data_IF_389422201893
#
_entry.id   IF_389422201893
#
_cell.length_a   1.000
_cell.length_b   1.000
_cell.length_c   1.000
_cell.angle_alpha   90.00
_cell.angle_beta   90.00
_cell.angle_gamma   90.00
#
_symmetry.space_group_name_H-M   'P 1'
#
loop_
_entity.id
_entity.type
_entity.pdbx_description
1 polymer ?
#
# COMPACT_ATOMS: atom_id res chain seq x y z
N UNK A 1 15.50 2.40 19.98
CA UNK A 1 16.57 2.17 19.45
C UNK A 1 17.13 1.15 19.63
N UNK A 2 17.28 0.29 18.83
CA UNK A 2 18.29 -1.05 18.97
C UNK A 2 19.55 -0.63 19.16
N UNK A 3 20.30 -1.31 19.92
CA UNK A 3 21.65 -0.62 20.29
C UNK A 3 22.89 -1.65 20.71
N UNK A 4 22.12 -2.60 20.38
CA UNK A 4 22.86 -3.99 20.36
C UNK A 4 23.61 -4.83 19.21
N UNK A 5 22.56 -4.31 17.69
CA UNK A 5 23.37 -4.94 16.61
C UNK A 5 24.38 -4.24 16.23
N UNK A 6 25.50 -5.06 15.81
CA UNK A 6 26.85 -5.17 16.02
C UNK A 6 27.36 -5.40 14.06
N UNK A 7 28.30 -4.63 13.60
CA UNK A 7 28.67 -4.92 11.80
C UNK A 7 29.54 -6.98 12.39
N UNK A 8 29.50 -7.28 13.76
CA UNK A 8 30.16 -8.85 13.23
C UNK A 8 28.50 -9.47 13.43
N UNK A 9 27.77 -8.93 13.98
CA UNK A 9 26.64 -9.66 13.29
C UNK A 9 25.97 -9.82 12.30
N UNK A 10 26.32 -9.13 11.66
CA UNK A 10 26.22 -8.97 10.26
C UNK A 10 27.07 -9.90 9.08
N UNK A 11 28.66 -10.20 9.75
CA UNK A 11 29.27 -11.00 9.28
C UNK A 11 29.07 -11.95 9.84
N UNK A 12 28.54 -12.29 10.84
CA UNK A 12 27.97 -13.75 11.22
C UNK A 12 27.06 -14.14 10.52
N UNK A 13 25.93 -13.61 10.36
CA UNK A 13 24.77 -14.01 9.61
C UNK A 13 25.40 -14.07 7.67
N UNK A 14 26.02 -13.35 6.94
CA UNK A 14 26.73 -13.40 5.93
C UNK A 14 27.27 -14.99 5.82
N UNK A 15 28.38 -15.98 6.59
CA UNK A 15 29.21 -16.92 6.72
C UNK A 15 28.67 -17.71 7.62
N UNK A 16 27.66 -18.33 8.42
CA UNK A 16 26.64 -19.40 8.83
C UNK A 16 25.67 -19.84 8.14
N UNK A 17 24.69 -18.43 7.33
CA UNK A 17 23.52 -18.93 6.66
C UNK A 17 23.55 -18.64 5.10
N UNK A 18 23.50 -20.24 4.74
CA UNK A 18 23.71 -20.34 3.30
C UNK A 18 22.31 -19.78 2.59
N UNK A 19 21.39 -19.47 3.11
CA UNK A 19 20.19 -19.25 2.34
C UNK A 19 20.69 -17.37 1.83
N UNK A 20 21.55 -16.80 2.10
CA UNK A 20 21.31 -15.40 2.32
C UNK A 20 22.35 -14.79 1.23
N UNK A 21 22.17 -13.96 0.70
CA UNK A 21 23.12 -13.49 -0.94
C UNK A 21 24.10 -12.98 -0.25
N UNK A 22 22.95 -11.70 0.24
CA UNK A 22 23.74 -10.49 0.68
C UNK A 22 23.84 -9.62 2.24
N UNK A 23 24.53 -9.15 2.23
CA UNK A 23 24.35 -8.51 3.96
C UNK A 23 24.90 -7.29 4.26
N UNK A 24 24.29 -6.01 4.05
CA UNK A 24 25.01 -5.30 4.70
C UNK A 24 24.27 -4.40 6.32
N UNK A 25 25.23 -4.07 6.65
CA UNK A 25 25.30 -3.61 8.34
C UNK A 25 24.95 -2.33 7.78
N UNK A 26 24.09 -0.99 8.39
CA UNK A 26 23.89 0.34 7.99
C UNK A 26 23.42 1.09 9.20
N UNK A 27 24.05 1.92 9.38
CA UNK A 27 23.92 3.67 10.27
C UNK A 27 23.24 4.28 9.30
N UNK A 28 22.26 5.26 9.74
CA UNK A 28 21.88 6.53 9.24
C UNK A 28 22.07 7.86 10.24
N UNK A 29 22.50 8.84 10.04
CA UNK A 29 22.01 9.92 10.76
C UNK A 29 21.56 10.98 9.94
N UNK A 30 20.63 11.89 10.13
CA UNK A 30 20.65 13.09 9.57
C UNK A 30 21.63 14.30 10.19
N UNK A 31 21.88 15.14 9.74
CA UNK A 31 23.15 16.20 9.86
C UNK A 31 23.45 16.85 8.42
N UNK A 32 24.10 18.12 9.02
CA UNK A 32 24.67 19.62 8.64
C UNK A 32 25.68 18.84 7.74
N UNK A 33 25.35 19.00 6.62
CA UNK A 33 26.57 19.47 5.25
C UNK A 33 27.05 20.36 4.56
N UNK A 34 28.47 20.55 4.50
CA UNK A 34 28.64 21.84 3.79
C UNK A 34 29.51 21.64 2.63
N UNK A 35 29.02 22.16 1.67
CA UNK A 35 30.00 22.92 0.32
C UNK A 35 29.83 24.28 0.49
N UNK A 36 31.21 24.77 0.30
CA UNK A 36 31.47 26.22 0.41
C UNK A 36 30.59 27.15 1.52
N UNK A 37 29.73 28.28 0.92
CA UNK A 37 29.05 29.14 1.56
C UNK A 37 27.81 28.19 1.63
N UNK A 38 27.17 27.08 1.36
CA UNK A 38 25.72 26.44 1.24
C UNK A 38 26.17 25.18 2.39
N UNK A 39 25.03 25.28 3.00
CA UNK A 39 24.75 24.45 3.80
C UNK A 39 23.67 23.62 3.90
N UNK A 40 23.26 22.05 4.22
CA UNK A 40 21.96 21.07 4.01
C UNK A 40 22.14 20.47 5.26
N UNK A 41 20.87 20.56 5.77
CA UNK A 41 20.66 19.29 6.50
C UNK A 41 20.52 17.79 5.64
N UNK A 42 21.45 17.29 5.40
CA UNK A 42 21.05 15.64 4.91
C UNK A 42 21.21 14.72 5.19
N UNK A 43 20.88 13.12 5.14
CA UNK A 43 20.96 11.75 5.42
C UNK A 43 22.16 11.25 5.37
N UNK A 44 23.09 11.51 6.49
CA UNK A 44 24.42 10.72 6.66
C UNK A 44 23.84 9.16 6.32
N UNK A 45 24.40 8.58 5.53
CA UNK A 45 24.30 6.72 5.45
C UNK A 45 25.41 5.84 5.09
N UNK A 46 26.29 5.02 6.34
CA UNK A 46 27.09 4.23 6.37
C UNK A 46 26.78 2.96 5.76
N UNK A 47 26.96 2.44 5.09
CA UNK A 47 27.12 1.22 4.95
C UNK A 47 28.38 0.47 4.21
N UNK A 48 28.15 -1.09 3.76
CA UNK A 48 28.84 -1.94 2.83
C UNK A 48 28.86 -1.91 1.80
N UNK A 49 29.67 -2.28 0.47
CA UNK A 49 29.14 -2.07 -0.41
C UNK A 49 27.82 -3.00 -1.47
N UNK A 50 27.57 -4.03 -0.66
CA UNK A 50 26.28 -4.38 -0.60
C UNK A 50 24.80 -3.44 -0.49
N UNK A 51 24.98 -2.70 0.07
CA UNK A 51 23.52 -1.79 0.30
C UNK A 51 23.15 -1.56 -0.79
N UNK A 52 24.10 -0.71 -1.76
CA UNK A 52 23.40 -0.24 -3.09
C UNK A 52 22.77 -1.26 -3.82
N UNK A 53 23.12 -2.64 -3.72
CA UNK A 53 22.55 -4.25 -4.43
C UNK A 53 21.60 -4.69 -3.66
N UNK A 54 21.80 -4.15 -2.71
CA UNK A 54 20.38 -4.94 -1.82
C UNK A 54 18.92 -3.86 -2.39
N UNK A 55 19.49 -2.38 -2.01
CA UNK A 55 18.50 -1.74 -2.08
C UNK A 55 18.34 -1.08 -3.49
N UNK A 56 19.23 -1.29 -4.59
CA UNK A 56 18.77 -1.27 -5.76
C UNK A 56 19.27 0.30 -6.24
N UNK A 57 20.34 0.71 -5.43
CA UNK A 57 20.89 2.10 -5.59
C UNK A 57 21.99 1.90 -7.29
N UNK A 58 21.71 2.67 -8.04
CA UNK A 58 23.12 2.35 -9.01
C UNK A 58 23.90 4.03 -9.49
N UNK A 59 25.15 3.84 -9.77
CA UNK A 59 26.19 4.78 -9.86
C UNK A 59 25.29 5.64 -11.44
N UNK A 60 25.29 6.47 -11.79
CA UNK A 60 24.99 7.44 -12.58
C UNK A 60 26.65 7.60 -13.30
N UNK A 61 27.24 8.75 -12.36
CA UNK A 61 28.47 9.18 -12.53
C UNK A 61 29.46 8.69 -11.01
N UNK A 62 30.67 8.60 -11.60
CA UNK A 62 32.10 8.40 -11.13
C UNK A 62 31.84 7.08 -10.69
N UNK A 63 32.38 6.74 -9.48
CA UNK A 63 33.20 5.32 -9.20
C UNK A 63 32.22 4.79 -7.86
N UNK A 64 32.07 3.59 -7.67
CA UNK A 64 31.55 3.22 -5.98
C UNK A 64 33.02 2.94 -5.33
N UNK A 65 33.06 2.97 -4.17
CA UNK A 65 34.24 2.79 -2.93
C UNK A 65 34.41 1.42 -2.89
N UNK A 66 35.64 1.25 -2.44
CA UNK A 66 36.09 0.16 -3.01
C UNK A 66 36.33 -0.45 -1.55
N UNK A 67 36.43 -1.98 -1.06
CA UNK A 67 36.83 -2.33 -0.22
C UNK A 67 38.04 -2.06 0.97
N UNK A 68 39.20 -1.29 -0.11
CA UNK A 68 40.40 -0.70 0.69
C UNK A 68 39.48 0.61 1.04
N UNK A 69 38.43 1.34 0.80
CA UNK A 69 38.00 2.28 1.62
C UNK A 69 37.36 2.00 3.00
N UNK A 70 36.72 1.04 2.80
CA UNK A 70 35.95 0.06 4.01
C UNK A 70 37.04 -0.08 4.82
N UNK A 71 38.20 -1.01 4.92
CA UNK A 71 39.05 -1.49 5.53
C UNK A 71 39.71 -0.28 6.49
N UNK A 72 39.90 1.48 5.27
CA UNK A 72 41.09 2.28 5.84
C UNK A 72 40.09 3.68 6.58
N UNK A 73 38.83 3.21 6.21
CA UNK A 73 38.11 4.02 7.04
C UNK A 73 38.20 5.14 6.14
N UNK A 74 38.16 5.03 4.70
CA UNK A 74 38.76 6.63 3.82
C UNK A 74 37.46 7.51 3.95
N UNK A 75 37.68 8.99 3.49
CA UNK A 75 36.68 9.73 3.57
C UNK A 75 36.38 10.10 2.58
N UNK A 76 35.92 9.07 1.38
CA UNK A 76 34.94 8.85 0.13
C UNK A 76 34.16 9.60 0.15
N UNK A 77 33.12 9.57 -0.46
CA UNK A 77 31.57 9.58 -0.72
C UNK A 77 30.71 9.65 -1.70
N UNK A 78 29.43 8.88 -1.77
CA UNK A 78 28.96 9.39 -3.07
C UNK A 78 27.89 9.99 -2.68
N UNK A 79 26.95 10.68 -3.32
CA UNK A 79 25.89 11.92 -3.43
C UNK A 79 24.67 11.34 -4.16
N UNK A 80 23.35 11.40 -3.89
CA UNK A 80 22.32 11.54 -4.24
C UNK A 80 21.95 12.69 -4.74
N UNK A 81 20.75 13.15 -5.41
CA UNK A 81 20.35 14.13 -6.57
C UNK A 81 20.08 15.80 -5.93
N UNK A 82 19.36 15.19 -4.80
CA UNK A 82 18.93 16.02 -3.68
C UNK A 82 19.61 16.55 -3.22
N UNK A 83 20.47 16.09 -2.53
CA UNK A 83 21.73 16.64 -1.51
C UNK A 83 22.33 17.04 -2.36
N UNK A 84 22.62 16.62 -3.72
CA UNK A 84 23.58 17.64 -4.76
C UNK A 84 22.96 19.04 -4.90
N UNK A 85 21.35 19.16 -5.22
CA UNK A 85 20.42 20.68 -5.50
C UNK A 85 21.04 21.41 -4.21
N UNK A 86 20.90 20.66 -3.18
CA UNK A 86 20.84 21.40 -2.12
C UNK A 86 22.08 21.94 -1.44
N UNK A 87 23.59 21.22 -1.63
CA UNK A 87 24.63 21.88 -1.67
C UNK A 87 25.38 22.10 -2.49
N UNK A 88 25.23 21.83 -3.98
CA UNK A 88 26.30 22.23 -4.85
C UNK A 88 25.23 23.29 -5.88
N UNK A 89 23.85 22.67 -6.19
CA UNK A 89 23.17 23.49 -7.09
C UNK A 89 23.55 22.93 -8.73
N UNK A 90 23.74 23.68 -9.62
CA UNK A 90 24.41 23.24 -10.79
C UNK A 90 25.80 22.94 -11.39
N UNK A 91 26.71 23.06 -9.93
CA UNK A 91 28.47 22.67 -10.03
C UNK A 91 28.06 20.87 -9.99
N UNK A 92 29.23 20.33 -10.19
CA UNK A 92 29.81 19.15 -10.75
C UNK A 92 30.27 18.50 -9.54
N UNK A 93 29.14 17.89 -8.87
CA UNK A 93 30.23 17.79 -7.23
C UNK A 93 31.33 16.46 -7.55
N UNK A 94 31.46 16.00 -8.44
CA UNK A 94 32.45 14.47 -8.78
C UNK A 94 34.42 15.50 -8.42
N UNK A 95 34.96 14.83 -7.58
CA UNK A 95 36.10 14.97 -6.99
C UNK A 95 36.28 16.47 -6.02
N UNK A 96 34.99 17.26 -5.77
CA UNK A 96 34.72 18.01 -4.93
C UNK A 96 35.00 17.35 -3.31
N UNK A 97 35.00 18.54 -2.34
CA UNK A 97 35.13 18.03 -0.76
C UNK A 97 34.24 18.67 -0.31
N UNK A 98 33.23 17.60 0.18
CA UNK A 98 31.77 18.25 1.23
C UNK A 98 32.45 17.94 2.76
N UNK A 99 32.09 19.08 3.39
CA UNK A 99 32.19 18.82 5.09
C UNK A 99 31.04 18.32 5.61
N UNK A 100 31.39 16.95 6.05
CA UNK A 100 29.64 16.79 7.08
C UNK A 100 30.41 16.95 7.96
N UNK A 101 29.42 17.46 9.05
CA UNK A 101 30.27 17.54 11.04
C UNK A 101 31.51 17.86 11.04
N UNK A 102 32.36 19.15 10.08
CA UNK A 102 33.40 19.03 10.39
C UNK A 102 34.25 18.56 9.32
N UNK A 103 34.04 17.25 9.31
CA UNK A 103 35.18 16.26 8.53
C UNK A 103 34.89 16.37 6.84
N UNK A 104 35.83 16.60 6.01
CA UNK A 104 35.81 16.23 4.69
C UNK A 104 36.03 15.45 4.22
N UNK A 105 35.02 14.92 3.47
CA UNK A 105 34.71 14.32 2.07
C UNK A 105 34.49 14.12 0.99
N UNK A 106 35.79 13.38 -0.11
CA UNK A 106 35.91 13.36 -0.96
C UNK A 106 34.65 13.29 -2.12
N UNK A 107 33.90 13.80 -2.90
CA UNK A 107 32.89 13.33 -3.57
C UNK A 107 33.83 12.25 -5.15
N UNK A 108 33.16 11.08 -5.02
CA UNK A 108 33.74 9.89 -5.82
C UNK A 108 32.40 9.48 -6.60
N UNK A 109 31.68 9.52 -6.63
CA UNK A 109 30.25 9.08 -7.38
C UNK A 109 28.98 10.08 -6.99
N UNK A 110 28.18 9.58 -7.96
CA UNK A 110 27.11 10.23 -7.85
C UNK A 110 25.69 9.02 -8.25
N UNK A 111 24.70 8.75 -7.23
CA UNK A 111 23.84 8.20 -7.51
C UNK A 111 22.62 8.85 -8.67
N UNK A 112 22.43 7.69 -9.22
CA UNK A 112 21.09 7.74 -9.90
C UNK A 112 19.77 7.90 -9.39
N UNK A 113 18.99 8.82 -10.00
CA UNK A 113 17.48 9.42 -8.81
C UNK A 113 16.85 8.28 -9.13
N UNK A 114 16.09 8.05 -7.60
CA UNK A 114 15.03 7.21 -7.03
C UNK A 114 13.95 7.71 -6.88
N UNK A 115 14.24 9.34 -6.42
CA UNK A 115 12.82 9.33 -6.03
C UNK A 115 12.52 9.53 -5.17
N UNK A 116 10.71 9.02 -4.93
CA UNK A 116 10.56 9.79 -3.56
C UNK A 116 9.61 7.47 -3.23
N UNK A 117 10.02 7.04 -2.09
CA UNK A 117 9.42 6.01 -1.61
C UNK A 117 7.76 6.38 -1.04
N UNK A 118 7.22 4.92 -1.37
CA UNK A 118 5.82 4.87 -1.06
C UNK A 118 5.85 5.79 0.49
N UNK A 119 6.17 6.02 1.10
CA UNK A 119 5.98 6.64 1.91
C UNK A 119 5.77 8.02 2.34
N UNK A 120 6.41 8.11 1.03
CA UNK A 120 6.57 9.90 0.92
C UNK A 120 8.24 10.72 1.03
N UNK A 121 9.07 9.35 1.37
CA UNK A 121 10.74 9.77 1.56
C UNK A 121 11.10 10.02 0.64
N UNK A 122 12.29 10.79 0.49
CA UNK A 122 12.67 11.11 -0.40
C UNK A 122 14.24 10.30 0.11
N UNK A 123 14.20 9.29 -1.17
CA UNK A 123 15.80 8.84 -1.16
C UNK A 123 16.69 9.17 -2.07
N UNK A 124 16.84 10.48 -2.46
CA UNK A 124 18.15 10.80 -3.33
C UNK A 124 18.50 11.95 -2.13
N UNK A 125 18.21 12.24 -0.79
CA UNK A 125 18.90 13.36 -0.19
C UNK A 125 19.47 12.25 0.83
N UNK A 126 20.95 12.33 0.28
CA UNK A 126 22.03 11.31 1.28
C UNK A 126 22.71 11.56 1.14
N UNK A 127 23.95 10.91 1.38
CA UNK A 127 25.27 11.36 1.53
C UNK A 127 25.57 9.72 1.92
N UNK A 128 25.96 9.06 0.78
CA UNK A 128 26.83 7.73 1.33
C UNK A 128 28.23 7.39 1.51
N UNK A 129 28.58 6.86 2.83
CA UNK A 129 30.00 7.08 3.08
C UNK A 129 30.34 5.48 3.69
N UNK A 130 31.66 4.82 3.49
CA UNK A 130 32.01 3.91 4.30
C UNK A 130 31.55 3.63 5.63
N UNK A 131 30.76 2.22 6.00
CA UNK A 131 30.54 2.46 7.30
C UNK A 131 31.53 2.44 8.44
N UNK A 132 32.72 2.20 9.01
CA UNK A 132 33.88 2.26 9.70
C UNK A 132 33.88 3.43 10.08
N UNK A 133 33.52 4.63 8.77
CA UNK A 133 33.86 6.35 8.55
C UNK A 133 33.19 6.93 9.43
N UNK A 134 31.95 6.40 8.92
CA UNK A 134 30.38 7.17 9.45
C UNK A 134 30.91 6.38 11.35
N UNK A 135 30.64 5.58 11.39
CA UNK A 135 31.06 4.84 13.12
C UNK A 135 31.86 5.54 13.89
N UNK A 136 33.58 5.30 13.03
CA UNK A 136 34.31 5.88 13.74
C UNK A 136 34.70 7.32 14.11
N UNK A 137 34.41 7.71 13.07
CA UNK A 137 34.75 9.40 12.83
C UNK A 137 33.54 10.39 13.11
N UNK A 138 32.23 9.84 13.06
CA UNK A 138 31.29 10.88 13.08
C UNK A 138 30.36 10.87 14.19
N UNK A 139 29.95 9.28 14.00
CA UNK A 139 29.26 9.02 15.40
C UNK A 139 29.64 8.56 16.14
N UNK A 140 30.80 7.95 16.64
CA UNK A 140 31.69 7.27 17.88
C UNK A 140 30.75 6.16 18.38
N UNK A 141 30.45 5.20 17.74
CA UNK A 141 29.83 4.12 18.24
C UNK A 141 30.11 2.82 17.44
N UNK A 142 29.56 1.61 18.57
CA UNK A 142 30.13 0.35 17.66
C UNK A 142 29.42 -0.77 17.36
N UNK A 143 27.84 -0.24 17.51
CA UNK A 143 26.60 -1.14 16.90
C UNK A 143 25.98 0.03 15.74
N UNK A 144 25.15 -0.76 14.97
CA UNK A 144 24.03 -0.09 14.17
C UNK A 144 22.96 -0.15 13.94
N UNK A 145 22.50 0.78 13.61
CA UNK A 145 21.07 0.31 13.47
C UNK A 145 19.91 -0.39 12.81
N UNK A 146 20.28 -0.95 11.83
CA UNK A 146 20.05 -1.99 11.20
C UNK A 146 20.84 -2.68 10.54
N UNK A 147 20.27 -3.91 9.72
CA UNK A 147 21.42 -4.93 9.17
C UNK A 147 20.03 -5.25 8.37
N UNK A 148 20.33 -5.31 6.84
CA UNK A 148 19.72 -5.37 5.62
C UNK A 148 20.54 -6.96 5.34
N UNK A 149 19.57 -7.77 4.88
CA UNK A 149 19.56 -8.63 4.09
C UNK A 149 18.87 -9.38 3.03
N UNK A 150 19.94 -9.84 2.09
CA UNK A 150 18.80 -10.22 0.83
C UNK A 150 19.05 -12.00 0.68
N UNK A 151 17.73 -12.55 0.94
CA UNK A 151 17.52 -13.93 0.56
C UNK A 151 17.68 -14.53 -0.63
N UNK A 152 18.03 -15.30 -1.08
CA UNK A 152 18.47 -15.89 -2.41
C UNK A 152 17.11 -16.19 -3.03
N UNK A 153 15.94 -16.73 -2.45
CA UNK A 153 15.34 -16.57 -3.04
C UNK A 153 13.39 -16.74 -2.15
N UNK A 154 12.58 -16.36 -2.23
CA UNK A 154 11.30 -15.90 -1.34
C UNK A 154 10.20 -16.56 -0.89
N UNK A 155 10.87 -18.45 -1.01
CA UNK A 155 10.41 -19.48 -0.20
C UNK A 155 11.76 -19.49 0.65
N UNK A 156 12.87 -19.42 0.88
CA UNK A 156 13.34 -19.34 1.68
C UNK A 156 13.68 -18.14 3.29
N UNK A 157 12.96 -17.38 2.66
CA UNK A 157 12.59 -15.91 3.59
C UNK A 157 12.18 -16.62 4.95
N UNK A 158 11.34 -17.19 5.56
CA UNK A 158 10.58 -17.81 6.72
C UNK A 158 12.00 -18.86 7.28
N UNK A 159 12.41 -19.14 6.46
CA UNK A 159 13.53 -20.34 7.13
C UNK A 159 14.89 -19.58 7.50
N UNK A 160 15.04 -18.59 6.55
CA UNK A 160 16.56 -17.62 7.01
C UNK A 160 15.98 -16.79 8.06
N UNK A 161 15.01 -16.35 8.42
CA UNK A 161 13.76 -14.96 9.28
C UNK A 161 14.61 -15.54 10.62
N UNK A 162 13.87 -17.30 10.80
CA UNK A 162 14.44 -18.09 11.84
C UNK A 162 15.70 -18.06 12.28
N UNK A 163 16.34 -18.70 11.12
CA UNK A 163 17.91 -18.96 11.11
C UNK A 163 18.42 -17.45 11.82
N UNK A 164 18.18 -16.59 11.10
CA UNK A 164 18.74 -14.82 11.85
C UNK A 164 18.70 -15.02 13.06
N UNK A 165 17.27 -15.52 13.12
CA UNK A 165 16.45 -14.80 14.61
C UNK A 165 17.92 -15.59 15.93
N UNK A 166 17.74 -17.24 15.77
CA UNK A 166 18.18 -17.75 16.83
C UNK A 166 20.14 -17.55 16.32
N UNK A 167 20.68 -17.14 15.56
CA UNK A 167 21.91 -16.42 15.31
C UNK A 167 22.18 -15.42 16.61
N UNK A 168 21.25 -14.31 16.04
CA UNK A 168 21.42 -13.14 16.85
C UNK A 168 21.04 -13.55 18.26
N UNK A 169 19.66 -14.50 18.95
CA UNK A 169 20.07 -14.91 20.49
C UNK A 169 20.84 -15.11 21.31
N UNK A 170 21.61 -16.37 19.97
CA UNK A 170 23.15 -16.86 20.43
C UNK A 170 23.84 -16.21 20.40
N UNK A 171 24.27 -14.99 19.38
CA UNK A 171 25.57 -13.51 19.77
C UNK A 171 24.91 -12.48 20.76
N UNK A 172 23.62 -12.33 20.95
CA UNK A 172 23.85 -11.41 22.09
C UNK A 172 23.52 -12.63 23.60
N UNK A 173 23.55 -13.42 23.70
CA UNK A 173 23.11 -14.17 24.53
C UNK A 173 21.96 -14.06 25.87
N UNK A 174 20.86 -14.02 25.12
CA UNK A 174 19.27 -14.00 25.34
C UNK A 174 19.12 -15.36 25.09
N UNK A 175 18.53 -15.67 26.94
CA UNK A 175 18.13 -16.90 27.60
C UNK A 175 16.35 -16.85 26.87
N UNK A 176 16.12 -18.16 26.64
CA UNK A 176 14.64 -18.49 26.47
C UNK A 176 13.43 -17.43 26.55
N UNK A 177 13.73 -17.44 28.02
CA UNK A 177 12.80 -16.45 28.64
C UNK A 177 12.80 -14.80 28.69
N UNK A 178 13.78 -14.25 27.61
CA UNK A 178 13.84 -13.09 27.31
C UNK A 178 13.66 -12.99 25.78
N UNK A 179 12.73 -11.85 26.01
CA UNK A 179 12.21 -11.25 24.64
C UNK A 179 13.64 -10.68 23.80
N UNK A 180 13.39 -11.10 22.35
CA UNK A 180 14.38 -10.37 21.31
C UNK A 180 14.55 -8.56 21.19
N UNK A 181 15.76 -8.47 21.45
CA UNK A 181 16.33 -7.10 21.87
C UNK A 181 16.76 -6.34 20.04
N UNK A 182 16.07 -7.25 19.36
CA UNK A 182 16.17 -6.74 18.10
C UNK A 182 14.98 -7.21 17.15
N UNK A 183 14.49 -6.74 16.10
CA UNK A 183 13.42 -6.24 15.54
C UNK A 183 13.34 -7.68 14.14
N UNK A 184 12.86 -8.09 13.75
CA UNK A 184 13.12 -8.66 12.28
C UNK A 184 12.12 -8.74 11.18
N UNK A 185 11.95 -7.50 10.41
CA UNK A 185 11.00 -7.16 9.79
C UNK A 185 11.23 -8.13 8.27
N UNK A 186 10.72 -8.90 7.78
CA UNK A 186 10.36 -9.40 6.12
C UNK A 186 9.59 -8.71 5.39
N UNK A 187 10.17 -8.94 4.30
CA UNK A 187 9.37 -8.40 2.82
C UNK A 187 7.63 -9.12 3.28
N UNK A 188 8.03 -10.49 3.26
CA UNK A 188 6.71 -11.12 3.55
C UNK A 188 5.44 -10.70 4.77
N UNK A 189 6.07 -10.34 5.62
CA UNK A 189 5.03 -9.70 6.96
C UNK A 189 4.89 -8.65 6.40
N UNK A 190 5.88 -7.31 5.58
CA UNK A 190 5.37 -6.09 5.28
C UNK A 190 3.74 -6.45 3.70
N UNK A 191 4.20 -7.58 3.22
CA UNK A 191 3.08 -7.52 2.32
C UNK A 191 1.82 -8.35 3.23
N UNK A 192 2.24 -9.43 4.03
CA UNK A 192 0.65 -9.71 5.08
C UNK A 192 0.02 -8.41 5.33
N UNK A 193 0.89 -7.41 6.29
CA UNK A 193 0.40 -6.18 6.72
C UNK A 193 -0.23 -5.46 6.07
N UNK A 194 -0.23 -5.39 4.44
CA UNK A 194 -0.57 -4.62 3.99
C UNK A 194 -2.06 -5.64 3.29
N UNK A 195 -1.59 -6.54 3.33
CA UNK A 195 -3.06 -7.27 2.80
C UNK A 195 -4.14 -7.11 3.80
N UNK A 196 -4.10 -7.64 5.12
CA UNK A 196 -4.73 -7.48 6.63
C UNK A 196 -5.60 -5.72 6.28
N UNK A 197 -4.43 -4.59 6.33
CA UNK A 197 -5.23 -3.81 6.04
C UNK A 197 -6.20 -3.86 4.52
N UNK A 198 -5.47 -3.59 3.64
CA UNK A 198 -6.58 -3.61 2.68
C UNK A 198 -7.70 -4.67 2.76
N UNK A 199 -7.74 -5.99 3.61
CA UNK A 199 -8.85 -6.37 3.80
C UNK A 199 -9.83 -5.22 4.81
N UNK A 200 -9.47 -5.29 5.55
CA UNK A 200 -9.92 -4.46 7.09
C UNK A 200 -10.97 -3.36 6.00
N UNK A 201 -10.06 -2.38 4.91
CA UNK A 201 -10.58 -1.04 4.58
C UNK A 201 -11.70 -1.81 3.19
N UNK A 202 -11.56 -2.90 2.66
CA UNK A 202 -13.01 -3.69 1.68
C UNK A 202 -13.68 -4.17 2.41
N UNK A 203 -13.72 -4.64 3.98
CA UNK A 203 -14.66 -5.11 4.55
C UNK A 203 -16.03 -3.84 4.95
N UNK A 204 -14.73 -2.86 5.59
CA UNK A 204 -15.36 -1.56 5.60
C UNK A 204 -16.53 -0.75 4.79
N UNK A 205 -16.19 -1.10 3.40
CA UNK A 205 -16.81 -0.19 1.82
C UNK A 205 -17.55 -1.17 1.84
N UNK A 206 -17.62 -2.74 1.68
CA UNK A 206 -18.83 -3.24 1.71
C UNK A 206 -20.04 -3.36 2.55
N UNK A 207 -19.51 -3.04 3.54
CA UNK A 207 -20.63 -2.87 4.89
C UNK A 207 -21.12 -1.17 4.33
N UNK A 208 -20.42 -0.11 4.03
CA UNK A 208 -21.51 0.89 4.08
C UNK A 208 -22.12 0.85 2.88
N UNK A 209 -21.41 0.29 1.62
CA UNK A 209 -22.27 -0.08 0.47
C UNK A 209 -23.53 -1.21 0.17
N UNK A 210 -23.40 -1.60 1.28
CA UNK A 210 -24.66 -2.87 1.71
C UNK A 210 -25.70 -2.28 2.63
N UNK A 211 -25.47 -1.32 3.42
CA UNK A 211 -26.28 -0.35 3.91
C UNK A 211 -27.12 0.53 3.29
N UNK A 212 -26.27 1.44 2.02
CA UNK A 212 -26.75 2.09 1.54
C UNK A 212 -27.62 1.32 0.02
N UNK A 213 -27.48 0.11 0.16
CA UNK A 213 -28.38 -0.87 -0.74
C UNK A 213 -29.40 -1.00 -0.43
N UNK A 214 -29.33 -1.23 0.74
CA UNK A 214 -30.55 -1.45 1.59
C UNK A 214 -31.58 -0.19 1.39
N UNK A 215 -30.95 0.72 1.86
CA UNK A 215 -31.59 2.27 1.86
C UNK A 215 -32.17 2.25 0.43
N UNK A 216 -31.67 2.13 -0.65
CA UNK A 216 -32.04 1.91 -1.76
C UNK A 216 -33.40 0.61 -2.00
N UNK A 217 -33.29 -0.13 -1.54
CA UNK A 217 -34.10 -1.33 -1.46
C UNK A 217 -35.87 -0.74 -1.02
N UNK A 218 -35.47 -0.01 0.28
CA UNK A 218 -36.32 0.25 0.80
C UNK A 218 -36.99 1.22 0.21
N UNK A 219 -36.02 2.48 -0.48
CA UNK A 219 -36.82 3.15 -1.38
C UNK A 219 -37.40 2.82 -2.80
N UNK A 220 -36.70 1.72 -3.18
CA UNK A 220 -38.21 0.86 -4.38
C UNK A 220 -39.21 0.09 -3.55
N UNK A 221 -38.90 -0.66 -2.32
CA UNK A 221 -40.43 -0.66 -2.02
C UNK A 221 -41.24 -0.05 -1.84
N UNK A 222 -40.92 1.60 -1.32
CA UNK A 222 -42.03 2.73 -0.98
C UNK A 222 -42.77 3.25 -2.30
N UNK A 223 -41.63 3.34 -3.60
CA UNK A 223 -42.32 3.55 -4.74
C UNK A 223 -43.01 2.70 -5.14
N UNK A 224 -42.72 1.46 -4.76
CA UNK A 224 -43.51 0.00 -5.06
C UNK A 224 -45.35 0.28 -4.45
N UNK A 225 -44.85 0.78 -3.25
CA UNK A 225 -46.21 0.35 -2.66
C UNK A 225 -47.30 1.28 -2.96
N UNK A 226 -46.57 2.67 -3.51
CA UNK A 226 -47.67 3.71 -3.41
C UNK A 226 -47.96 3.69 -5.46
N UNK A 227 -46.77 2.85 -6.00
CA UNK A 227 -47.59 2.73 -7.31
C UNK A 227 -49.05 1.53 -7.52
N UNK A 228 -48.72 0.79 -6.26
CA UNK A 228 -49.93 -0.36 -5.96
C UNK A 228 -51.11 0.43 -5.52
N UNK A 229 -50.79 1.38 -4.94
CA UNK A 229 -52.41 2.02 -4.20
C UNK A 229 -52.71 2.74 -5.55
N UNK A 230 -51.75 3.97 -5.64
CA UNK A 230 -52.33 4.69 -7.13
C UNK A 230 -53.45 3.83 -8.13
N UNK A 231 -52.71 2.76 -8.63
CA UNK A 231 -53.30 1.30 -9.32
C UNK A 231 -54.60 0.80 -9.28
N UNK A 232 -54.77 0.90 -7.69
CA UNK A 232 -55.42 -0.11 -7.43
C UNK A 232 -56.99 -0.37 -8.04
N UNK A 233 -57.59 0.29 -8.70
CA UNK A 233 -59.23 0.29 -9.53
C UNK A 233 -58.06 -0.28 -10.88
N UNK A 234 -57.10 -0.28 -11.68
CA UNK A 234 -56.74 -1.10 -12.69
C UNK A 234 -56.26 -2.37 -12.35
N UNK A 235 -55.87 -2.64 -11.29
CA UNK A 235 -55.63 -4.00 -10.84
C UNK A 235 -56.70 -4.61 -10.25
N UNK A 236 -57.68 -4.19 -9.76
CA UNK A 236 -59.27 -4.25 -9.87
C UNK A 236 -60.14 -4.73 -10.71
N UNK A 237 -60.02 -3.80 -12.08
CA UNK A 237 -60.61 -4.16 -13.19
C UNK A 237 -59.94 -5.33 -14.06
N UNK A 238 -58.54 -5.22 -13.82
CA UNK A 238 -57.91 -6.97 -14.67
C UNK A 238 -58.41 -8.02 -14.02
N UNK A 239 -58.51 -8.04 -12.50
CA UNK A 239 -58.31 -9.06 -11.88
C UNK A 239 -60.00 -9.69 -12.17
N UNK A 240 -61.03 -8.71 -12.29
CA UNK A 240 -62.46 -8.57 -12.79
C UNK A 240 -62.59 -9.76 -13.87
N UNK A 241 -61.53 -8.80 -14.87
CA UNK A 241 -61.88 -9.45 -15.91
C UNK A 241 -61.44 -10.96 -16.57
N UNK A 242 -60.07 -11.67 -15.60
CA UNK A 242 -60.13 -12.75 -15.41
C UNK A 242 -58.38 -13.01 -15.13
N UNK A 243 -57.20 -11.82 -14.72
CA UNK A 243 -55.99 -11.83 -14.18
C UNK A 243 -55.86 -12.77 -13.12
N UNK A 244 -54.58 -13.41 -13.55
CA UNK A 244 -54.35 -14.88 -12.72
C UNK A 244 -53.49 -13.84 -11.41
N UNK A 245 -53.54 -14.10 -9.99
CA UNK A 245 -52.70 -13.69 -8.73
C UNK A 245 -51.13 -13.63 -9.52
N UNK A 246 -50.69 -14.74 -10.04
CA UNK A 246 -49.44 -15.06 -11.16
C UNK A 246 -49.27 -13.61 -12.30
N UNK A 247 -50.41 -13.86 -12.62
CA UNK A 247 -50.38 -12.34 -13.46
C UNK A 247 -49.97 -10.60 -12.89
N UNK A 248 -50.41 -10.87 -12.01
CA UNK A 248 -50.08 -9.31 -11.41
C UNK A 248 -48.75 -9.09 -10.60
N UNK A 249 -48.25 -10.54 -10.51
CA UNK A 249 -47.19 -10.59 -9.31
C UNK A 249 -45.42 -10.69 -10.55
N UNK A 250 -45.88 -11.25 -11.79
CA UNK A 250 -44.80 -10.89 -12.69
C UNK A 250 -44.83 -9.28 -13.13
N UNK A 251 -46.49 -8.73 -13.57
CA UNK A 251 -46.06 -7.33 -14.00
C UNK A 251 -45.22 -6.41 -12.70
N UNK A 252 -45.45 -6.49 -11.94
CA UNK A 252 -44.79 -5.91 -10.42
C UNK A 252 -43.29 -6.33 -10.29
N UNK A 253 -43.31 -7.17 -10.14
CA UNK A 253 -42.16 -8.13 -10.88
C UNK A 253 -40.70 -7.29 -11.50
N UNK A 254 -41.30 -7.26 -13.10
CA UNK A 254 -40.65 -6.86 -13.79
C UNK A 254 -40.55 -5.38 -13.98
N UNK A 255 -41.54 -4.66 -12.98
CA UNK A 255 -41.49 -3.28 -13.15
C UNK A 255 -40.81 -2.87 -11.74
N UNK A 256 -39.80 -3.93 -10.95
CA UNK A 256 -39.46 -3.59 -9.97
C UNK A 256 -37.58 -3.98 -9.96
N UNK A 257 -37.61 -4.68 -11.11
CA UNK A 257 -36.23 -5.05 -12.35
C UNK A 257 -36.10 -4.28 -13.05
N UNK A 258 -36.64 -3.92 -14.19
CA UNK A 258 -36.62 -2.28 -14.76
C UNK A 258 -36.37 -1.44 -14.02
N UNK A 259 -36.42 -0.94 -12.62
CA UNK A 259 -36.02 0.43 -11.58
C UNK A 259 -34.58 -0.03 -11.20
N UNK A 260 -34.56 -1.51 -10.85
CA UNK A 260 -33.29 -1.70 -10.38
C UNK A 260 -31.95 -1.76 -11.42
N UNK A 261 -32.56 -2.32 -12.76
CA UNK A 261 -31.60 -2.11 -13.56
C UNK A 261 -30.89 -0.99 -13.98
N UNK A 262 -32.51 0.15 -14.07
CA UNK A 262 -31.87 1.32 -14.47
C UNK A 262 -31.14 2.09 -13.68
N UNK A 263 -31.75 2.02 -12.49
CA UNK A 263 -30.64 2.79 -11.29
C UNK A 263 -29.40 1.76 -10.87
N UNK A 264 -28.86 0.73 -11.26
CA UNK A 264 -28.09 0.29 -11.01
C UNK A 264 -27.15 0.24 -12.26
N UNK A 265 -27.58 0.44 -13.85
CA UNK A 265 -26.86 0.86 -14.60
C UNK A 265 -26.01 2.32 -14.76
N UNK A 266 -27.28 3.16 -14.29
CA UNK A 266 -26.76 4.67 -13.93
C UNK A 266 -25.70 4.90 -12.76
N UNK A 267 -25.91 3.59 -11.61
CA UNK A 267 -25.00 3.70 -10.92
C UNK A 267 -23.39 3.07 -11.00
N UNK A 268 -23.28 2.15 -11.95
CA UNK A 268 -22.11 1.50 -12.50
C UNK A 268 -21.80 2.49 -13.48
N UNK A 269 -22.67 3.47 -14.58
CA UNK A 269 -22.00 4.35 -15.08
C UNK A 269 -21.25 5.46 -14.55
N UNK A 270 -21.70 5.85 -13.81
CA UNK A 270 -21.30 6.85 -12.86
C UNK A 270 -19.56 6.22 -12.05
N UNK A 271 -20.09 5.57 -11.57
CA UNK A 271 -18.71 4.57 -10.79
C UNK A 271 -17.48 4.43 -11.90
N UNK A 272 -17.79 3.62 -12.93
CA UNK A 272 -16.69 3.53 -13.80
C UNK A 272 -16.14 5.17 -14.81
N UNK A 273 -17.14 6.02 -14.51
CA UNK A 273 -16.79 7.51 -15.17
C UNK A 273 -15.71 8.07 -14.31
N UNK A 274 -16.11 7.89 -12.84
CA UNK A 274 -15.65 8.56 -12.08
C UNK A 274 -13.88 8.09 -11.75
N UNK A 275 -13.79 6.89 -11.76
CA UNK A 275 -12.86 6.16 -11.67
C UNK A 275 -11.44 6.19 -13.01
N UNK A 276 -12.23 6.42 -14.09
CA UNK A 276 -11.50 6.81 -15.42
C UNK A 276 -11.10 8.54 -14.75
N UNK A 277 -11.93 8.67 -14.80
CA UNK A 277 -12.01 10.74 -14.40
C UNK A 277 -10.61 10.87 -13.30
N UNK A 278 -10.53 10.06 -12.30
CA UNK A 278 -9.68 10.08 -11.05
C UNK A 278 -7.83 9.50 -11.37
N UNK A 279 -8.54 8.55 -12.37
CA UNK A 279 -7.04 8.30 -12.97
C UNK A 279 -6.44 9.10 -13.93
N UNK A 280 -7.35 9.83 -14.62
CA UNK A 280 -6.51 10.77 -16.08
C UNK A 280 -6.37 12.01 -15.39
N UNK A 281 -6.85 12.42 -14.22
CA UNK A 281 -6.74 13.52 -13.57
C UNK A 281 -5.59 13.93 -12.22
N UNK A 282 -5.61 11.94 -12.23
CA UNK A 282 -4.61 11.91 -10.45
C UNK A 282 -3.42 10.91 -10.80
N UNK A 283 -2.19 10.82 -10.42
CA UNK A 283 -1.53 10.26 -10.26
C UNK A 283 -2.23 8.31 -9.71
N UNK A 284 -3.55 8.38 -9.49
CA UNK A 284 -3.77 6.81 -9.38
C UNK A 284 -4.20 5.67 -9.85
N UNK A 285 -3.72 4.47 -9.74
CA UNK A 285 -3.64 3.46 -10.60
C UNK A 285 -4.53 2.72 -9.86
N UNK A 286 -5.82 3.46 -10.27
CA UNK A 286 -7.14 2.56 -10.08
C UNK A 286 -7.49 1.65 -11.00
N UNK A 287 -7.29 0.04 -10.63
CA UNK A 287 -7.72 -1.09 -12.38
C UNK A 287 -9.21 -1.03 -11.49
N UNK A 288 -9.86 -1.14 -12.56
CA UNK A 288 -11.43 -1.21 -13.76
C UNK A 288 -10.88 -2.98 -13.34
N UNK A 289 -12.05 -3.64 -12.01
CA UNK A 289 -12.01 -5.00 -12.37
C UNK A 289 -13.63 -5.34 -12.93
N UNK A 290 -13.45 -6.11 -14.12
CA UNK A 290 -14.63 -7.06 -14.55
C UNK A 290 -15.69 -7.56 -13.85
N UNK A 291 -15.10 -8.13 -12.70
CA UNK A 291 -15.63 -9.00 -12.15
C UNK A 291 -16.92 -8.39 -11.04
N UNK A 292 -15.54 -7.21 -10.63
CA UNK A 292 -16.66 -5.96 -10.15
C UNK A 292 -18.03 -5.43 -10.92
N UNK A 293 -18.03 -4.87 -11.94
CA UNK A 293 -18.76 -4.94 -12.52
C UNK A 293 -20.53 -6.12 -12.70
N UNK A 294 -19.77 -7.05 -12.98
CA UNK A 294 -20.85 -8.42 -12.63
C UNK A 294 -21.45 -8.75 -11.27
N UNK A 295 -20.59 -8.40 -10.46
CA UNK A 295 -21.17 -8.19 -9.31
C UNK A 295 -22.15 -7.35 -8.72
N UNK A 296 -21.75 -6.30 -9.12
CA UNK A 296 -22.90 -5.35 -8.92
C UNK A 296 -24.54 -5.01 -9.46
N UNK A 297 -23.88 -5.51 -10.49
CA UNK A 297 -24.73 -5.78 -11.57
C UNK A 297 -25.99 -7.43 -11.39
N UNK A 298 -25.37 -7.93 -10.67
CA UNK A 298 -26.23 -9.56 -9.73
C UNK A 298 -26.83 -8.90 -8.60
N UNK A 299 -26.26 -8.24 -7.58
CA UNK A 299 -26.35 -7.44 -6.91
C UNK A 299 -27.52 -6.60 -7.27
N UNK A 300 -27.47 -5.50 -8.09
CA UNK A 300 -28.59 -4.64 -8.26
C UNK A 300 -29.89 -5.62 -8.76
N UNK A 301 -29.63 -6.67 -9.59
CA UNK A 301 -31.08 -7.83 -9.59
C UNK A 301 -31.31 -8.45 -8.68
N UNK A 302 -30.85 -9.06 -7.40
CA UNK A 302 -31.36 -9.82 -6.51
C UNK A 302 -32.06 -8.80 -5.54
N UNK A 303 -31.49 -6.99 -5.12
CA UNK A 303 -32.14 -5.92 -4.72
C UNK A 303 -33.71 -5.35 -5.05
N UNK A 304 -33.95 -5.28 -6.54
CA UNK A 304 -35.07 -5.57 -7.50
C UNK A 304 -35.96 -6.16 -7.36
N UNK A 305 -35.58 -8.05 -7.12
CA UNK A 305 -36.79 -9.15 -6.94
C UNK A 305 -37.06 -9.17 -5.42
N UNK A 306 -35.71 -8.89 -3.65
CA UNK A 306 -36.07 -8.87 -3.23
C UNK A 306 -37.08 -8.09 -2.51
N UNK A 307 -36.94 -6.45 -2.70
CA UNK A 307 -37.49 -5.39 -2.45
C UNK A 307 -38.90 -5.30 -3.58
N UNK A 308 -39.14 -5.75 -4.11
CA UNK A 308 -40.33 -6.13 -5.39
C UNK A 308 -41.24 -7.06 -5.10
N UNK A 309 -40.53 -8.15 -4.53
CA UNK A 309 -41.65 -9.54 -3.86
C UNK A 309 -42.94 -8.71 -3.01
N UNK A 310 -42.46 -8.08 -2.34
CA UNK A 310 -43.59 -7.75 -0.90
C UNK A 310 -44.89 -6.91 -1.61
N UNK A 311 -44.73 -5.75 -2.86
CA UNK A 311 -45.44 -5.11 -3.07
C UNK A 311 -45.70 -5.53 -3.77
N UNK A 312 -45.48 -6.68 -4.67
CA UNK A 312 -46.13 -7.69 -6.17
C UNK A 312 -47.08 -8.68 -5.36
N UNK A 313 -46.90 -9.16 -4.41
CA UNK A 313 -47.56 -10.38 -3.82
C UNK A 313 -49.10 -9.72 -2.84
N UNK A 314 -48.90 -7.83 -2.45
CA UNK A 314 -49.55 -7.27 -1.73
C UNK A 314 -50.64 -6.63 -2.87
N UNK A 315 -50.04 -6.12 -4.04
CA UNK A 315 -51.32 -6.07 -5.27
C UNK A 315 -52.26 -7.54 -5.53
N UNK A 316 -51.30 -8.27 -5.76
CA UNK A 316 -51.92 -9.50 -6.46
C UNK A 316 -53.13 -10.04 -5.22
N UNK A 317 -53.18 -9.70 -4.29
CA UNK A 317 -54.47 -10.02 -3.39
C UNK A 317 -55.39 -9.39 -2.57
N UNK A 318 -55.10 -7.76 -3.55
CA UNK A 318 -56.56 -7.00 -3.65
C UNK A 318 -57.53 -7.66 -4.18
N UNK A 319 -59.03 -7.37 -3.27
CA UNK A 319 -60.22 -7.96 -3.96
C UNK A 319 -60.73 -7.71 -5.03
N UNK A 320 -61.26 -7.47 -5.88
CA UNK A 320 -61.63 -6.83 -7.27
C UNK A 320 -63.16 -5.83 -6.89
N UNK A 321 -63.80 -6.41 -5.91
CA UNK A 321 -65.34 -5.68 -5.21
C UNK A 321 -64.21 -4.63 -4.43
N UNK A 322 -63.77 -4.48 -3.22
CA UNK A 322 -63.03 -3.50 -2.77
C UNK A 322 -61.99 -2.96 -3.63
N UNK A 323 -61.42 -2.84 -4.63
CA UNK A 323 -60.35 -2.03 -5.03
C UNK A 323 -61.69 -1.16 -5.95
N UNK A 324 -62.56 -1.54 -6.87
CA UNK A 324 -63.90 -0.96 -7.52
C UNK A 324 -64.70 0.49 -6.70
N UNK A 325 -64.68 -0.24 -5.16
CA UNK A 325 -65.54 0.90 -4.58
C UNK A 325 -64.68 2.20 -3.77
N UNK A 326 -63.33 1.60 -3.76
CA UNK A 326 -62.21 2.83 -3.29
C UNK A 326 -62.13 4.38 -3.90
N UNK A 327 -62.81 5.84 -3.65
CA UNK A 327 -63.29 6.75 -4.02
C UNK A 327 -61.65 7.24 -4.16
#
# INVERSE_FOLDING_TARGET
>A
NVTTLSPRDAGRIADEIEEVELVAPFEEKRMNAKFDNNAAETTITGSTLDFPLIRGYRIEKGEMFSERDLKTASRVAIIGKTAIKNLFGEEDPIGQVVKVHFIPFKIIGVFEAKGVDTNGLDQDDLIFIPLPTLMRRIVNQTHVSRIFVKISSRENISKASEKIRELLRESHKLNDEREDDFTLVSQLDLEEMKRETSELFTKLIVGVAAISLLVGGIGILAVMLISVKERTKEIGIRRAVGATRSDIVRQFLYESLIIGFLGGGIGIAFGVGLTLGLTHWGDWTLLLDQDSIWTASWVCAVIGVVFGVFPAIKASKLDPMEALTIE
#
